data_IF_447803481098
#
_entry.id   IF_447803481098
#
_cell.length_a   1.000
_cell.length_b   1.000
_cell.length_c   1.000
_cell.angle_alpha   90.00
_cell.angle_beta   90.00
_cell.angle_gamma   90.00
#
_symmetry.space_group_name_H-M   'P 1'
#
loop_
_entity.id
_entity.type
_entity.pdbx_description
1 polymer ?
#
# COMPACT_ATOMS: atom_id res chain seq x y z
N UNK A 1 18.31 2.48 -6.11
CA UNK A 1 17.63 3.26 -4.82
C UNK A 1 16.35 3.59 -4.82
N UNK A 2 15.37 2.69 -3.92
CA UNK A 2 14.09 2.67 -3.77
C UNK A 2 13.60 4.17 -4.60
N UNK A 3 12.41 3.63 -5.18
CA UNK A 3 11.50 5.09 -5.58
C UNK A 3 10.86 5.65 -4.96
N UNK A 4 9.65 4.48 -4.47
CA UNK A 4 8.65 4.78 -3.49
C UNK A 4 8.71 4.40 -2.27
N UNK A 5 8.41 5.04 -1.05
CA UNK A 5 8.14 3.98 0.03
C UNK A 5 6.61 4.31 0.38
N UNK A 6 6.61 2.56 0.33
CA UNK A 6 4.85 2.26 0.80
C UNK A 6 4.97 2.46 2.65
N UNK A 7 4.18 3.02 3.16
CA UNK A 7 3.25 3.15 4.20
C UNK A 7 2.03 1.89 4.46
N UNK A 8 2.58 1.34 5.40
CA UNK A 8 1.47 0.00 6.02
C UNK A 8 1.35 0.33 7.53
N UNK A 9 0.55 0.93 8.11
CA UNK A 9 0.00 1.10 9.50
C UNK A 9 -0.58 -0.09 9.76
N UNK A 10 -0.77 -0.89 10.35
CA UNK A 10 -1.55 -2.02 11.75
C UNK A 10 -1.59 -2.12 12.54
N UNK A 11 -2.78 -2.60 12.80
CA UNK A 11 -3.54 -3.17 14.01
C UNK A 11 -4.22 -4.30 14.30
N UNK A 12 -4.08 -5.47 14.82
CA UNK A 12 -4.63 -6.41 15.14
C UNK A 12 -5.51 -7.11 13.53
N UNK A 13 -4.47 -7.31 12.73
CA UNK A 13 -4.49 -7.97 11.24
C UNK A 13 -4.41 -9.35 10.90
N UNK A 14 -4.02 -10.05 12.46
CA UNK A 14 -3.73 -11.57 11.78
C UNK A 14 -3.92 -12.35 10.53
N UNK A 15 -5.59 -12.00 10.16
CA UNK A 15 -5.91 -12.87 9.46
C UNK A 15 -5.74 -11.95 7.70
N UNK A 16 -5.37 -10.40 7.88
CA UNK A 16 -5.55 -9.81 6.38
C UNK A 16 -3.80 -9.46 6.22
N UNK A 17 -2.81 -9.36 7.00
CA UNK A 17 -1.46 -8.90 6.98
C UNK A 17 -0.80 -9.69 5.70
N UNK A 18 -1.22 -10.51 6.07
CA UNK A 18 -0.73 -11.82 4.59
C UNK A 18 -0.82 -11.61 3.47
N UNK A 19 -1.56 -10.97 3.23
CA UNK A 19 -2.42 -10.97 1.77
C UNK A 19 -2.12 -9.46 1.38
N UNK A 20 -2.07 -8.38 2.38
CA UNK A 20 -1.31 -6.89 2.03
C UNK A 20 0.21 -7.56 1.52
N UNK A 21 0.90 -8.25 2.56
CA UNK A 21 2.12 -8.58 2.01
C UNK A 21 2.54 -9.27 1.46
N UNK A 22 1.94 -9.93 0.84
CA UNK A 22 2.15 -11.06 -0.78
C UNK A 22 1.63 -10.21 -2.01
N UNK A 23 0.57 -9.17 -1.70
CA UNK A 23 0.25 -8.10 -2.60
C UNK A 23 1.70 -7.33 -3.37
N UNK A 24 2.06 -7.04 -2.02
CA UNK A 24 3.50 -6.07 -2.25
C UNK A 24 4.83 -6.74 -3.28
N UNK A 25 5.00 -8.03 -2.53
CA UNK A 25 5.70 -8.83 -2.98
C UNK A 25 5.65 -9.73 -4.71
N UNK A 26 4.37 -9.83 -4.87
CA UNK A 26 3.65 -10.11 -6.27
C UNK A 26 4.04 -8.58 -6.94
N UNK A 27 4.05 -7.43 -6.41
CA UNK A 27 4.30 -6.41 -7.72
C UNK A 27 5.15 -6.20 -8.83
N UNK A 28 5.03 -5.85 -9.57
CA UNK A 28 5.96 -5.76 -11.20
C UNK A 28 7.18 -5.58 -10.66
N UNK A 29 7.16 -3.99 -10.15
CA UNK A 29 7.86 -3.30 -10.01
C UNK A 29 8.88 -3.45 -8.54
N UNK A 30 10.12 -3.27 -8.37
CA UNK A 30 10.55 -3.43 -6.97
C UNK A 30 11.24 -2.14 -6.35
N UNK A 31 10.65 -1.58 -7.39
CA UNK A 31 11.58 -0.49 -6.68
C UNK A 31 10.97 0.58 -5.60
N UNK A 32 11.02 0.12 -4.41
CA UNK A 32 10.45 0.17 -3.38
C UNK A 32 10.82 -0.21 -2.17
N UNK A 33 10.59 0.86 -0.90
CA UNK A 33 10.70 0.02 0.70
C UNK A 33 9.61 0.00 1.50
N UNK A 34 9.11 -0.75 2.11
CA UNK A 34 7.96 -0.90 3.05
C UNK A 34 8.30 -0.12 4.54
N UNK A 35 7.53 0.96 4.80
CA UNK A 35 7.39 1.25 6.40
C UNK A 35 5.92 0.81 7.24
N UNK A 36 6.31 0.07 8.01
CA UNK A 36 5.70 -0.67 8.73
C UNK A 36 5.71 -0.28 10.37
N UNK A 37 4.24 0.39 10.74
CA UNK A 37 4.10 0.55 11.93
C UNK A 37 2.84 -0.51 12.75
N UNK A 38 3.22 -0.84 13.59
CA UNK A 38 2.71 -2.12 14.33
C UNK A 38 1.36 -1.18 15.34
N UNK A 39 0.63 -0.51 15.43
CA UNK A 39 0.28 0.30 16.53
C UNK A 39 -0.43 -0.17 18.09
N UNK A 40 0.25 -1.24 18.49
CA UNK A 40 0.24 -2.27 19.51
C UNK A 40 -0.78 -3.06 19.49
N UNK A 41 -0.65 -4.11 18.37
CA UNK A 41 -1.39 -5.26 17.98
C UNK A 41 -1.07 -6.40 19.31
N UNK A 42 -2.12 -6.95 19.83
CA UNK A 42 -1.91 -8.24 20.42
C UNK A 42 -2.11 -9.16 20.22
N UNK A 43 -2.79 -9.62 18.88
CA UNK A 43 -2.58 -10.79 18.57
C UNK A 43 -1.64 -11.25 17.38
N UNK A 44 -1.31 -12.23 16.19
CA UNK A 44 -0.41 -12.83 15.67
C UNK A 44 0.20 -12.08 14.56
N UNK A 45 -0.20 -10.63 14.21
CA UNK A 45 0.26 -9.76 13.08
C UNK A 45 1.83 -9.30 13.26
N UNK A 46 2.37 -9.16 14.21
CA UNK A 46 3.78 -8.79 13.86
C UNK A 46 4.53 -10.27 13.99
N UNK A 47 4.22 -11.13 14.79
CA UNK A 47 4.71 -12.75 14.46
C UNK A 47 4.31 -12.93 12.82
N UNK A 48 3.71 -12.45 12.33
CA UNK A 48 3.29 -13.11 10.87
C UNK A 48 3.95 -11.90 9.93
N UNK A 49 4.43 -10.67 10.42
CA UNK A 49 5.10 -9.68 9.65
C UNK A 49 6.77 -10.42 9.30
N UNK A 50 7.02 -10.60 10.54
CA UNK A 50 8.47 -10.99 10.67
C UNK A 50 8.70 -12.02 10.09
N UNK A 51 7.74 -13.40 10.15
CA UNK A 51 8.15 -14.68 9.61
C UNK A 51 7.79 -14.50 7.94
N UNK A 52 7.28 -13.43 7.47
CA UNK A 52 6.72 -13.28 6.09
C UNK A 52 8.43 -12.48 5.63
N UNK A 53 8.72 -11.36 6.01
CA UNK A 53 10.40 -11.00 5.63
C UNK A 53 11.34 -11.85 6.31
N UNK A 54 11.17 -12.77 6.83
CA UNK A 54 12.38 -13.52 7.07
C UNK A 54 12.54 -14.90 6.29
N UNK A 55 11.09 -15.29 5.62
CA UNK A 55 11.93 -15.87 3.97
C UNK A 55 11.41 -14.95 2.65
N UNK A 56 11.24 -13.70 2.50
CA UNK A 56 11.06 -12.55 1.65
C UNK A 56 12.00 -11.67 1.60
N UNK A 57 13.01 -11.76 1.57
CA UNK A 57 14.59 -11.16 2.10
C UNK A 57 14.71 -9.98 0.92
N UNK A 58 14.48 -10.38 -0.54
CA UNK A 58 14.02 -9.53 -1.61
C UNK A 58 13.50 -7.90 -1.38
N UNK A 59 12.82 -7.85 -0.36
CA UNK A 59 12.12 -6.61 -0.01
C UNK A 59 12.72 -6.33 1.62
N UNK A 60 13.19 -4.34 1.06
CA UNK A 60 13.47 -3.95 2.23
C UNK A 60 12.53 -3.60 2.89
N UNK A 61 12.49 -3.50 4.24
CA UNK A 61 11.59 -2.91 5.31
C UNK A 61 11.78 -2.74 6.52
N UNK A 62 10.82 -2.03 7.10
CA UNK A 62 11.51 -1.03 8.57
C UNK A 62 10.13 -1.86 9.08
N UNK A 63 9.79 -1.64 10.30
CA UNK A 63 9.17 -2.29 11.37
C UNK A 63 9.07 -1.43 12.64
N UNK A 64 8.50 -0.62 12.83
CA UNK A 64 8.59 0.36 13.96
C UNK A 64 6.72 -0.27 15.06
N UNK A 65 7.08 0.18 16.19
CA UNK A 65 5.82 -1.07 17.14
C UNK A 65 5.30 0.08 18.40
N UNK A 66 4.33 0.61 18.38
CA UNK A 66 4.20 0.77 19.91
C UNK A 66 3.33 0.10 21.04
N UNK A 67 3.55 0.21 22.06
CA UNK A 67 2.84 -0.31 23.33
C UNK A 67 1.67 -0.95 23.49
N UNK A 68 0.82 0.21 22.95
CA UNK A 68 -0.78 0.16 23.30
C UNK A 68 -0.98 1.11 21.90
N UNK A 69 -2.68 0.51 21.35
CA UNK A 69 -3.03 1.29 20.32
C UNK A 69 -3.37 2.72 20.57
N UNK A 70 -2.98 3.87 19.73
CA UNK A 70 -3.07 5.24 19.58
C UNK A 70 -4.11 5.38 18.61
N UNK A 71 -4.55 4.92 17.86
CA UNK A 71 -5.28 5.05 16.80
C UNK A 71 -4.95 4.98 15.42
N UNK A 72 -5.79 4.62 14.53
CA UNK A 72 -5.39 4.96 12.84
C UNK A 72 -4.65 5.84 12.75
N UNK A 73 -5.24 7.17 13.16
CA UNK A 73 -4.38 8.57 12.41
C UNK A 73 -2.74 8.68 13.18
N UNK A 74 -2.46 8.00 14.49
CA UNK A 74 -1.95 8.13 15.17
C UNK A 74 -0.50 7.18 14.28
N UNK A 75 -1.07 6.34 14.09
CA UNK A 75 -0.33 4.55 13.06
C UNK A 75 0.30 5.25 11.98
N UNK A 76 -1.17 6.17 11.14
CA UNK A 76 -0.30 7.10 9.57
C UNK A 76 0.44 7.51 9.78
N UNK A 77 0.56 8.60 10.94
CA UNK A 77 1.69 10.04 10.99
C UNK A 77 2.94 9.37 11.52
N UNK A 78 2.91 8.03 12.46
CA UNK A 78 4.06 7.66 12.78
C UNK A 78 4.53 6.51 11.61
N UNK A 79 3.93 6.33 10.58
CA UNK A 79 4.12 5.16 9.63
C UNK A 79 5.39 5.78 8.97
N UNK A 80 4.44 7.39 8.24
CA UNK A 80 5.33 8.46 7.49
C UNK A 80 6.66 9.36 8.34
N UNK A 81 6.23 9.64 9.62
CA UNK A 81 7.26 9.86 10.28
C UNK A 81 9.07 8.89 10.06
N UNK A 82 8.31 7.81 10.58
CA UNK A 82 9.36 6.67 10.58
C UNK A 82 10.14 6.67 9.10
N UNK A 83 9.55 6.74 7.87
CA UNK A 83 10.08 6.72 6.52
C UNK A 83 10.74 8.07 6.63
N UNK A 84 10.45 9.30 7.23
CA UNK A 84 11.53 10.26 7.12
C UNK A 84 12.54 10.57 7.75
N UNK A 85 12.08 9.72 8.74
CA UNK A 85 13.29 9.89 10.03
C UNK A 85 14.46 8.51 9.37
N UNK A 86 14.66 7.93 8.42
CA UNK A 86 15.28 6.79 8.28
C UNK A 86 16.15 7.52 7.30
N UNK A 87 15.78 9.01 6.69
CA UNK A 87 17.11 10.09 5.72
C UNK A 87 16.95 9.52 4.11
N UNK A 88 16.20 8.03 3.99
CA UNK A 88 16.42 7.91 2.61
C UNK A 88 15.55 8.25 1.87
N UNK A 89 15.78 8.98 0.94
CA UNK A 89 14.91 9.66 -0.05
C UNK A 89 14.12 9.20 -1.27
N UNK A 90 12.50 9.50 -1.45
CA UNK A 90 11.61 8.80 -1.78
C UNK A 90 11.02 9.47 -3.28
N UNK A 91 10.58 9.55 -4.50
CA UNK A 91 10.44 10.21 -5.02
C UNK A 91 8.59 9.97 -4.85
N UNK A 92 8.03 9.48 -4.21
CA UNK A 92 6.72 8.67 -3.91
C UNK A 92 6.09 8.40 -2.97
N UNK A 93 5.33 7.98 -2.31
CA UNK A 93 4.48 7.84 -1.08
C UNK A 93 3.23 7.29 -1.47
N UNK A 94 3.63 6.06 -1.17
CA UNK A 94 1.97 4.85 -1.57
C UNK A 94 1.51 4.47 -0.15
N UNK A 95 0.01 4.89 0.36
CA UNK A 95 -0.28 4.06 0.99
C UNK A 95 -1.34 3.22 1.17
N UNK A 96 -0.56 1.45 1.74
CA UNK A 96 -1.79 0.34 2.06
C UNK A 96 -2.26 0.00 3.63
N UNK A 97 -3.43 0.19 3.09
CA UNK A 97 -4.30 -0.23 4.57
C UNK A 97 -4.12 -1.79 4.50
N UNK A 98 -3.99 -2.05 5.98
CA UNK A 98 -3.51 -3.48 6.14
C UNK A 98 -4.21 -4.95 5.69
N UNK A 99 -5.49 -3.98 5.54
CA UNK A 99 -6.40 -5.17 5.43
C UNK A 99 -6.94 -5.04 3.88
N UNK A 100 -6.45 -4.61 3.02
CA UNK A 100 -6.69 -4.80 1.44
C UNK A 100 -5.40 -4.85 0.52
N UNK A 101 -5.10 -5.16 -0.46
CA UNK A 101 -4.17 -5.06 -1.86
C UNK A 101 -3.84 -4.48 -2.58
N UNK A 102 -2.64 -4.37 -2.96
CA UNK A 102 -2.24 -3.71 -4.68
C UNK A 102 -2.42 -5.11 -5.40
N UNK A 103 -3.12 -4.74 -6.66
CA UNK A 103 -2.53 -5.10 -7.74
C UNK A 103 -1.34 -5.27 -8.16
N UNK A 104 -1.04 -6.70 -9.07
CA UNK A 104 0.32 -6.93 -9.49
C UNK A 104 1.12 -5.25 -10.07
N UNK A 105 0.18 -4.54 -10.81
CA UNK A 105 1.03 -3.83 -11.26
C UNK A 105 0.32 -2.04 -11.02
N UNK A 106 0.23 -2.25 -9.76
CA UNK A 106 -0.71 -0.52 -9.22
C UNK A 106 0.58 0.22 -8.76
N UNK A 107 2.13 0.12 -8.58
CA UNK A 107 3.00 1.01 -7.94
C UNK A 107 3.73 1.62 -9.72
N UNK A 108 3.92 0.23 -10.66
CA UNK A 108 4.44 0.72 -12.13
C UNK A 108 3.50 1.61 -12.28
N UNK A 109 2.26 1.15 -12.73
CA UNK A 109 1.35 2.54 -13.54
C UNK A 109 1.53 3.34 -12.72
N UNK A 110 0.62 3.95 -11.34
CA UNK A 110 1.18 4.72 -10.91
C UNK A 110 1.89 5.85 -10.60
N UNK A 111 3.41 5.44 -10.58
CA UNK A 111 4.61 6.22 -10.82
C UNK A 111 4.68 6.70 -12.36
N UNK A 112 4.61 5.57 -13.20
CA UNK A 112 4.87 5.93 -14.59
C UNK A 112 3.80 7.26 -15.20
N UNK A 113 2.74 7.16 -14.16
CA UNK A 113 1.61 8.18 -14.21
C UNK A 113 2.06 9.56 -14.15
N UNK A 114 2.60 9.30 -12.92
CA UNK A 114 2.99 11.27 -11.88
C UNK A 114 4.80 11.14 -12.81
N UNK A 115 5.06 10.32 -13.06
CA UNK A 115 6.59 10.62 -14.23
C UNK A 115 6.18 11.50 -15.28
N UNK A 116 5.11 11.15 -16.16
CA UNK A 116 4.65 11.62 -17.18
C UNK A 116 3.62 13.35 -17.20
N UNK A 117 3.35 13.13 -16.17
CA UNK A 117 2.43 14.12 -15.68
C UNK A 117 2.77 15.05 -14.43
N UNK A 118 3.75 16.41 -14.45
CA UNK A 118 4.51 16.52 -13.48
C UNK A 118 3.63 17.73 -12.87
N UNK A 119 2.88 18.12 -12.97
CA UNK A 119 1.77 18.86 -12.83
C UNK A 119 0.66 18.20 -11.73
N UNK A 120 1.00 16.68 -12.10
CA UNK A 120 0.26 15.94 -10.94
C UNK A 120 0.47 15.34 -9.55
N UNK A 121 0.05 15.86 -8.44
CA UNK A 121 0.82 15.61 -7.09
C UNK A 121 0.35 14.34 -6.39
N UNK A 122 -0.97 13.74 -7.09
CA UNK A 122 -1.46 12.56 -6.09
C UNK A 122 -2.14 11.90 -7.43
N UNK A 123 -2.06 10.55 -7.43
CA UNK A 123 -3.21 9.62 -8.03
C UNK A 123 -3.24 8.81 -7.29
N UNK A 124 -4.81 8.21 -8.01
CA UNK A 124 -5.42 7.29 -7.06
C UNK A 124 -6.00 6.19 -7.73
N UNK A 125 -6.67 4.73 -7.45
CA UNK A 125 -6.88 3.98 -8.12
C UNK A 125 -8.39 3.59 -8.02
N UNK A 126 -8.94 3.04 -8.79
CA UNK A 126 -10.51 2.15 -8.00
C UNK A 126 -9.72 1.26 -7.25
N UNK A 127 -11.24 1.28 -6.68
CA UNK A 127 -11.14 -0.39 -5.70
C UNK A 127 -12.29 -1.75 -5.78
N UNK A 128 -12.17 -2.01 -5.55
CA UNK A 128 -13.05 -3.48 -5.83
C UNK A 128 -12.81 -4.39 -4.51
N UNK A 129 -14.66 -5.19 -4.13
CA UNK A 129 -14.73 -5.70 -3.06
C UNK A 129 -13.79 -7.28 -3.72
N UNK A 130 -13.24 -7.93 -3.07
CA UNK A 130 -13.65 -9.10 -2.92
C UNK A 130 -13.69 -10.66 -2.58
N UNK A 131 -15.14 -10.76 -3.33
CA UNK A 131 -16.42 -11.51 -2.28
C UNK A 131 -16.26 -13.20 -2.44
N UNK A 132 -14.77 -13.58 -3.44
CA UNK A 132 -14.63 -14.49 -3.77
C UNK A 132 -13.56 -15.09 -4.29
N UNK A 133 -12.59 -14.65 -4.78
CA UNK A 133 -11.14 -14.39 -5.69
C UNK A 133 -11.74 -13.58 -6.89
N UNK A 134 -13.03 -12.76 -6.81
CA UNK A 134 -13.44 -12.00 -7.69
C UNK A 134 -13.18 -10.92 -7.38
N UNK A 135 -12.54 -9.63 -7.98
CA UNK A 135 -12.45 -9.07 -7.75
C UNK A 135 -13.30 -8.00 -8.99
N UNK A 136 -15.00 -7.79 -7.83
CA UNK A 136 -15.64 -7.08 -8.65
C UNK A 136 -15.29 -5.54 -8.67
N UNK A 137 -14.54 -4.81 -9.51
CA UNK A 137 -14.43 -3.56 -9.74
C UNK A 137 -15.50 -2.83 -9.72
N UNK A 138 -15.82 -1.98 -8.64
CA UNK A 138 -17.17 -1.38 -7.97
C UNK A 138 -16.31 0.59 -8.42
N UNK A 139 -17.20 0.65 -9.91
CA UNK A 139 -16.81 2.15 -10.07
C UNK A 139 -17.18 3.06 -9.62
N UNK A 140 -16.88 3.13 -8.86
CA UNK A 140 -17.19 4.52 -7.70
C UNK A 140 -16.70 5.86 -8.82
N UNK A 141 -18.16 6.34 -9.81
CA UNK A 141 -17.95 7.77 -10.28
C UNK A 141 -17.81 8.71 -8.56
N UNK A 142 -16.87 9.27 -8.07
CA UNK A 142 -17.05 10.29 -7.02
C UNK A 142 -16.70 11.45 -7.78
N UNK A 143 -18.02 11.62 -7.81
CA UNK A 143 -18.19 13.52 -8.29
C UNK A 143 -17.86 14.07 -7.59
N UNK A 144 -16.55 14.60 -7.68
CA UNK A 144 -16.02 15.82 -7.14
C UNK A 144 -16.12 16.73 -8.14
N UNK A 145 -16.56 18.21 -7.81
CA UNK A 145 -16.99 19.02 -8.53
C UNK A 145 -15.74 19.56 -9.60
N UNK A 146 -16.51 19.64 -10.47
CA UNK A 146 -16.28 20.30 -11.82
C UNK A 146 -14.78 20.86 -11.48
N UNK A 147 -15.31 22.64 -10.05
CA UNK A 147 -14.22 23.59 -10.13
C UNK A 147 -13.41 22.83 -8.56
N UNK A 148 -13.42 21.78 -8.42
CA UNK A 148 -12.22 21.39 -7.65
C UNK A 148 -10.55 21.09 -8.54
N UNK A 149 -9.93 21.94 -8.52
CA UNK A 149 -8.46 21.95 -8.90
C UNK A 149 -7.98 19.99 -8.71
N UNK A 150 -8.21 19.41 -8.94
CA UNK A 150 -8.29 17.77 -8.93
C UNK A 150 -8.01 17.19 -9.89
N UNK A 151 -7.01 17.19 -10.60
CA UNK A 151 -7.68 16.55 -12.27
C UNK A 151 -7.12 14.93 -11.78
N UNK A 152 -8.26 14.38 -11.88
CA UNK A 152 -9.14 13.09 -11.29
C UNK A 152 -9.24 12.19 -12.52
N UNK A 153 -7.49 11.44 -12.65
CA UNK A 153 -7.19 10.65 -13.64
C UNK A 153 -6.91 9.35 -12.85
N UNK A 154 -8.04 8.56 -14.04
CA UNK A 154 -8.24 7.03 -13.72
C UNK A 154 -6.83 6.71 -14.25
N UNK A 155 -6.45 5.53 -13.28
CA UNK A 155 -5.09 4.58 -13.56
C UNK A 155 -5.99 3.16 -13.66
N UNK A 156 -6.52 2.54 -14.61
CA UNK A 156 -6.85 1.57 -14.90
C UNK A 156 -5.69 0.28 -14.39
N UNK A 157 -6.23 -0.35 -13.39
CA UNK A 157 -5.24 -1.37 -12.87
C UNK A 157 -5.36 -2.68 -13.63
N UNK A 158 -6.50 -2.91 -14.80
CA UNK A 158 -6.24 -3.60 -15.25
C UNK A 158 -6.52 -5.31 -14.84
N UNK A 159 -7.25 -6.19 -14.44
CA UNK A 159 -7.19 -7.40 -14.37
C UNK A 159 -7.08 -8.15 -15.75
N UNK A 160 -5.92 -8.70 -15.15
CA UNK A 160 -5.26 -10.03 -16.17
C UNK A 160 -6.48 -11.41 -15.53
N UNK A 161 -7.14 -11.92 -16.95
CA UNK A 161 -8.45 -12.96 -16.72
C UNK A 161 -7.48 -14.06 -15.42
N UNK A 162 -6.50 -14.06 -15.32
CA UNK A 162 -5.68 -14.99 -14.33
C UNK A 162 -6.02 -14.54 -13.00
N UNK A 163 -6.11 -13.24 -12.81
CA UNK A 163 -6.10 -13.18 -11.39
C UNK A 163 -7.16 -13.57 -10.31
N UNK A 164 -7.89 -14.68 -11.01
CA UNK A 164 -8.88 -15.64 -9.93
C UNK A 164 -8.28 -16.93 -9.42
N UNK A 165 -7.20 -16.66 -9.57
CA UNK A 165 -6.21 -18.01 -8.82
C UNK A 165 -5.70 -18.09 -7.68
N UNK A 166 -6.04 -16.52 -6.56
CA UNK A 166 -5.64 -16.27 -5.75
C UNK A 166 -6.06 -16.70 -4.68
#
# INVERSE_FOLDING_TARGET
MSRVCVLLPVFNREAFIGRALESLRVQTSKDFDVFIHDDGSIDNTVKNIGGFFATNSELNYTLTREKNNQGQNFARNHTLRAALDSGIKYDYVASLDSDDVFLPDHLRKNVKFLDENAKIDVVYSDCGLDENAKIDVVYSDCGLDENAKIDVVYSDCGLDENASKW
#
